data_IF_029299991833
#
_entry.id   IF_029299991833
#
_cell.length_a   1.000
_cell.length_b   1.000
_cell.length_c   1.000
_cell.angle_alpha   90.00
_cell.angle_beta   90.00
_cell.angle_gamma   90.00
#
_symmetry.space_group_name_H-M   'P 1'
#
loop_
_entity.id
_entity.type
_entity.pdbx_description
1 polymer ?
#
# COMPACT_ATOMS: atom_id res chain seq x y z
N UNK A 1 26.01 -17.26 -2.57
CA UNK A 1 25.12 -16.51 -1.93
C UNK A 1 23.93 -16.38 -1.59
N UNK A 2 23.03 -17.60 -0.57
CA UNK A 2 21.83 -17.36 -0.47
C UNK A 2 21.26 -15.80 -0.10
N UNK A 3 20.26 -15.61 -1.29
CA UNK A 3 19.85 -14.35 -1.18
C UNK A 3 18.21 -14.80 -0.39
N UNK A 4 18.40 -13.77 0.80
CA UNK A 4 16.90 -14.40 1.49
C UNK A 4 16.07 -13.33 0.91
N UNK A 5 15.04 -13.93 -0.10
CA UNK A 5 14.56 -13.20 -0.86
C UNK A 5 13.21 -13.46 -0.63
N UNK A 6 12.42 -12.89 0.92
CA UNK A 6 11.19 -12.61 1.18
C UNK A 6 10.56 -11.71 0.45
N UNK A 7 10.57 -11.27 -0.44
CA UNK A 7 10.38 -9.87 -1.17
C UNK A 7 9.08 -9.47 -1.27
N UNK A 8 7.18 -9.15 -0.34
CA UNK A 8 6.42 -9.21 -0.24
C UNK A 8 6.20 -7.91 -0.77
N UNK A 9 4.95 -7.37 -1.71
CA UNK A 9 4.94 -6.21 -2.08
C UNK A 9 3.33 -6.05 -1.63
N UNK A 10 2.91 -4.47 -0.35
CA UNK A 10 2.09 -4.28 -0.55
C UNK A 10 1.54 -3.43 -1.71
N UNK A 11 0.39 -3.82 -1.93
CA UNK A 11 0.01 -2.45 -3.40
C UNK A 11 -1.10 -2.10 -2.29
N UNK A 12 -1.83 -0.63 -2.31
CA UNK A 12 -3.06 0.03 -2.02
C UNK A 12 -3.55 0.72 -3.16
N UNK A 13 -4.71 0.54 -3.17
CA UNK A 13 -5.22 1.58 -4.16
C UNK A 13 -6.41 2.48 -3.44
N UNK A 14 -6.24 3.60 -3.35
CA UNK A 14 -7.22 4.14 -3.21
C UNK A 14 -8.14 4.93 -4.03
N UNK A 15 -9.47 5.76 -3.33
CA UNK A 15 -10.66 6.29 -4.28
C UNK A 15 -11.21 7.08 -3.80
N UNK A 16 -11.23 8.51 -3.95
CA UNK A 16 -11.97 9.74 -3.64
C UNK A 16 -12.86 10.07 -4.95
N UNK A 17 -14.19 11.08 -4.11
CA UNK A 17 -14.93 11.70 -5.31
C UNK A 17 -14.15 13.50 -5.61
N UNK A 18 -14.31 13.56 -6.49
CA UNK A 18 -13.42 14.90 -6.92
C UNK A 18 -13.45 15.95 -6.02
N UNK A 19 -14.91 16.61 -5.41
CA UNK A 19 -14.64 17.38 -4.40
C UNK A 19 -14.46 17.41 -3.08
N UNK A 20 -13.87 15.82 -3.03
CA UNK A 20 -12.95 16.18 -1.58
C UNK A 20 -11.77 16.16 -1.37
N UNK A 21 -10.83 16.44 -2.96
CA UNK A 21 -9.71 16.31 -3.37
C UNK A 21 -8.91 17.11 -2.00
N UNK A 22 -9.44 18.44 -1.09
CA UNK A 22 -8.98 19.10 -0.20
C UNK A 22 -8.68 18.62 0.96
N UNK A 23 -9.68 17.78 1.55
CA UNK A 23 -9.83 17.48 2.47
C UNK A 23 -8.95 16.12 2.80
N UNK A 24 -9.18 15.40 1.82
CA UNK A 24 -8.52 14.14 1.43
C UNK A 24 -6.68 14.64 1.34
N UNK A 25 -6.23 15.87 0.65
CA UNK A 25 -4.74 15.96 0.62
C UNK A 25 -4.44 16.34 2.16
N UNK A 26 -5.31 17.34 3.16
CA UNK A 26 -5.15 17.43 4.23
C UNK A 26 -5.06 16.64 5.36
N UNK A 27 -5.71 15.63 5.44
CA UNK A 27 -5.73 14.78 6.07
C UNK A 27 -4.65 13.65 5.65
N UNK A 28 -4.76 13.43 4.58
CA UNK A 28 -3.34 12.72 4.03
C UNK A 28 -2.04 12.94 4.76
N UNK A 29 -1.65 14.22 4.80
CA UNK A 29 -0.14 15.09 5.20
C UNK A 29 -0.25 14.77 6.75
N UNK A 30 -1.40 15.03 7.73
CA UNK A 30 -1.17 14.47 8.82
C UNK A 30 -1.50 13.38 9.24
N UNK A 31 -1.94 12.51 8.75
CA UNK A 31 -1.59 10.96 8.88
C UNK A 31 -0.33 10.44 8.58
N UNK A 32 0.44 11.25 7.27
CA UNK A 32 1.77 11.01 6.88
C UNK A 32 2.61 11.69 8.33
N UNK A 33 2.70 12.69 8.84
CA UNK A 33 3.48 12.94 9.57
C UNK A 33 3.48 12.47 10.99
N UNK A 34 2.15 11.68 11.41
CA UNK A 34 1.95 11.03 12.63
C UNK A 34 3.01 9.80 12.39
N UNK A 35 4.14 9.78 13.23
CA UNK A 35 5.39 8.77 13.55
C UNK A 35 4.79 7.54 13.55
N UNK A 36 4.14 7.16 14.40
CA UNK A 36 3.24 5.95 14.60
C UNK A 36 2.69 5.35 13.38
N UNK A 37 2.18 6.29 12.19
CA UNK A 37 1.58 5.77 11.23
C UNK A 37 2.94 5.64 10.06
N UNK A 38 3.97 5.84 10.15
CA UNK A 38 4.91 5.54 9.13
C UNK A 38 5.32 3.93 9.12
N UNK A 39 5.56 3.33 8.27
CA UNK A 39 5.84 1.82 7.95
C UNK A 39 7.32 2.17 8.22
N UNK A 40 7.94 2.07 8.84
CA UNK A 40 9.89 2.14 9.19
C UNK A 40 10.34 0.94 8.37
N UNK A 41 9.25 -0.32 8.28
CA UNK A 41 9.94 -1.50 7.83
C UNK A 41 9.72 -1.94 6.15
N UNK A 42 9.22 -0.26 5.71
CA UNK A 42 8.24 -0.94 4.35
C UNK A 42 8.91 0.70 3.43
N UNK A 43 9.24 0.34 1.92
CA UNK A 43 9.84 0.93 1.56
C UNK A 43 8.65 1.59 0.58
N UNK A 44 8.68 2.67 0.55
CA UNK A 44 7.45 3.21 -0.72
C UNK A 44 8.35 3.09 -2.10
N UNK A 45 8.03 2.47 -2.88
CA UNK A 45 8.61 2.25 -4.21
C UNK A 45 7.46 2.89 -5.36
N UNK A 46 6.10 3.00 -5.08
CA UNK A 46 5.32 4.01 -5.70
C UNK A 46 4.81 5.29 -4.35
N UNK A 47 5.59 6.43 -4.32
CA UNK A 47 5.37 6.86 -3.52
C UNK A 47 3.55 7.55 -3.08
N UNK A 48 3.43 8.23 -4.67
CA UNK A 48 1.70 8.46 -4.43
C UNK A 48 1.50 8.56 -5.85
N UNK A 49 1.10 7.25 -6.76
CA UNK A 49 0.57 7.41 -8.12
C UNK A 49 -1.18 7.68 -8.73
N UNK A 50 -1.06 9.16 -8.81
CA UNK A 50 -2.42 9.45 -9.03
C UNK A 50 -2.56 9.87 -10.09
N UNK A 51 -3.96 9.35 -10.63
CA UNK A 51 -4.75 8.92 -11.78
C UNK A 51 -6.29 9.76 -11.26
N UNK A 52 -6.66 10.63 -12.60
CA UNK A 52 -7.80 11.07 -12.40
C UNK A 52 -9.03 10.18 -12.78
N UNK A 53 -10.37 10.10 -12.44
CA UNK A 53 -11.49 9.51 -13.33
C UNK A 53 -12.43 10.41 -13.42
N UNK A 54 -13.43 9.82 -14.44
CA UNK A 54 -14.69 10.40 -14.29
C UNK A 54 -15.00 10.57 -13.15
N UNK A 55 -14.93 9.60 -11.77
CA UNK A 55 -15.45 10.19 -11.18
C UNK A 55 -15.17 10.35 -9.49
N UNK A 56 -13.62 11.08 -9.80
CA UNK A 56 -13.20 11.81 -8.85
C UNK A 56 -11.20 11.31 -9.26
N UNK A 57 -11.07 10.76 -8.21
CA UNK A 57 -9.05 10.09 -8.10
C UNK A 57 -9.53 8.89 -7.94
N UNK A 58 -7.82 8.14 -8.12
CA UNK A 58 -7.61 6.91 -8.34
C UNK A 58 -6.27 7.24 -7.80
N UNK A 59 -5.71 6.78 -6.57
CA UNK A 59 -4.02 6.43 -5.96
C UNK A 59 -3.41 5.38 -5.59
N UNK A 60 -2.41 4.80 -6.23
CA UNK A 60 -1.80 3.79 -5.91
C UNK A 60 -0.63 3.83 -5.57
N UNK A 61 -0.15 3.05 -3.88
CA UNK A 61 0.98 3.70 -3.45
C UNK A 61 1.27 1.43 -3.69
N UNK A 62 2.65 1.61 -3.82
CA UNK A 62 3.41 0.46 -3.63
C UNK A 62 4.52 0.08 -2.47
N UNK A 63 4.42 -0.79 -2.12
CA UNK A 63 5.28 -0.57 -0.52
C UNK A 63 6.60 -1.77 -0.98
N UNK A 64 7.47 -1.87 -0.72
CA UNK A 64 8.40 -3.16 -0.95
C UNK A 64 8.73 -3.51 0.70
N UNK A 65 8.48 -4.76 1.38
CA UNK A 65 7.74 -4.69 2.58
C UNK A 65 9.39 -5.87 3.21
N UNK A 66 9.93 -5.30 4.40
CA UNK A 66 11.38 -6.52 4.62
C UNK A 66 10.74 -7.70 5.26
N UNK A 67 11.19 -8.90 4.78
CA UNK A 67 11.40 -10.36 5.41
C UNK A 67 10.86 -10.32 7.08
N UNK A 68 9.69 -10.78 7.15
CA UNK A 68 9.61 -10.70 8.86
C UNK A 68 8.21 -9.61 9.52
N UNK A 69 8.00 -8.81 8.28
CA UNK A 69 7.79 -7.04 8.58
C UNK A 69 6.30 -7.39 7.65
N UNK A 70 5.40 -8.30 7.12
CA UNK A 70 4.30 -8.08 6.18
C UNK A 70 3.00 -7.82 7.50
N UNK A 71 3.20 -8.56 8.89
CA UNK A 71 2.00 -8.65 9.51
C UNK A 71 1.82 -6.71 9.99
N UNK A 72 2.94 -6.39 10.76
CA UNK A 72 3.15 -5.15 11.39
C UNK A 72 2.81 -4.08 10.06
N UNK A 73 3.46 -4.20 8.87
CA UNK A 73 3.46 -3.46 8.08
C UNK A 73 1.84 -3.31 7.19
N UNK A 74 1.17 -4.43 7.31
CA UNK A 74 -0.42 -4.26 7.38
C UNK A 74 -1.26 -3.48 8.05
N UNK A 75 -0.94 -3.99 9.51
CA UNK A 75 -1.12 -3.40 10.63
C UNK A 75 -1.15 -1.79 10.57
N UNK A 76 -0.27 -1.62 10.28
CA UNK A 76 0.18 0.42 10.23
C UNK A 76 -0.45 0.79 8.98
N UNK A 77 -0.56 0.60 7.92
CA UNK A 77 -1.02 0.59 7.08
C UNK A 77 -2.46 0.99 6.72
N UNK A 78 -2.86 -0.03 7.60
CA UNK A 78 -4.53 -0.35 7.78
C UNK A 78 -5.45 0.81 8.13
N UNK A 79 -4.63 1.47 9.45
CA UNK A 79 -4.53 2.18 9.99
C UNK A 79 -5.07 3.50 9.85
N UNK A 80 -3.63 3.64 9.15
CA UNK A 80 -3.72 4.93 7.79
C UNK A 80 -4.73 4.96 7.36
N UNK A 81 -4.85 3.91 6.52
CA UNK A 81 -6.15 4.06 5.28
C UNK A 81 -7.68 4.07 6.32
N UNK A 82 -7.97 3.38 7.62
CA UNK A 82 -9.20 3.35 8.00
C UNK A 82 -9.42 5.00 8.70
N UNK A 83 -8.22 5.96 9.27
CA UNK A 83 -8.46 7.43 9.36
C UNK A 83 -8.67 8.16 7.88
N UNK A 84 -8.71 7.50 7.20
CA UNK A 84 -8.49 8.24 5.37
C UNK A 84 -10.17 7.86 5.00
N UNK A 85 -10.85 6.64 5.40
CA UNK A 85 -12.21 6.03 4.81
C UNK A 85 -13.01 6.49 5.66
N UNK A 86 -13.01 7.35 6.75
CA UNK A 86 -13.74 8.58 7.41
C UNK A 86 -14.19 9.71 6.37
N UNK A 87 -13.69 9.97 5.47
CA UNK A 87 -13.61 10.98 4.18
C UNK A 87 -15.19 10.48 3.77
N UNK A 88 -16.39 10.74 3.20
CA UNK A 88 -17.07 10.66 2.63
C UNK A 88 -16.95 10.05 1.04
N UNK A 89 -17.01 8.74 0.67
CA UNK A 89 -17.01 8.41 -0.89
C UNK A 89 -15.27 7.88 -0.38
N UNK A 90 -14.63 7.87 0.32
CA UNK A 90 -13.28 7.22 0.40
C UNK A 90 -13.10 5.89 0.59
N UNK A 91 -12.58 5.18 -0.82
CA UNK A 91 -12.88 3.75 -0.07
C UNK A 91 -11.34 3.15 -0.39
N UNK A 92 -10.77 2.13 -0.34
CA UNK A 92 -9.50 1.79 -0.25
C UNK A 92 -9.30 -0.21 -0.70
N UNK A 93 -8.75 -0.42 -1.62
CA UNK A 93 -8.67 -1.76 -1.58
C UNK A 93 -6.46 -2.17 -0.76
N UNK A 94 -6.54 -3.15 -0.35
CA UNK A 94 -4.89 -3.61 0.19
C UNK A 94 -4.49 -4.78 0.10
N UNK A 95 -3.70 -4.77 -1.08
CA UNK A 95 -3.15 -6.40 -1.87
C UNK A 95 -1.71 -6.55 -1.50
N UNK A 96 -2.05 -7.98 -0.96
CA UNK A 96 -0.34 -8.93 -1.03
C UNK A 96 0.23 -9.61 -2.09
N UNK A 97 1.36 -8.21 -2.49
CA UNK A 97 1.70 -9.31 -4.05
C UNK A 97 2.87 -10.34 -3.68
N UNK A 98 3.03 -11.30 -3.68
CA UNK A 98 3.83 -12.30 -3.42
C UNK A 98 4.98 -12.02 -4.87
N UNK A 99 5.89 -12.41 -3.99
CA UNK A 99 7.40 -12.29 -5.35
C UNK A 99 6.44 -13.59 -6.02
N UNK A 100 7.76 -13.60 -7.32
CA UNK A 100 7.38 -14.69 -8.28
C UNK A 100 8.10 -16.23 -7.69
N UNK A 101 8.95 -15.85 -6.84
CA UNK A 101 10.24 -16.98 -5.95
C UNK A 101 8.96 -16.98 -5.14
N UNK A 102 8.16 -16.97 -4.59
CA UNK A 102 7.09 -17.06 -3.28
C UNK A 102 5.69 -17.81 -3.51
N UNK A 103 4.95 -17.14 -4.77
CA UNK A 103 4.01 -17.37 -5.54
C UNK A 103 3.69 -19.00 -6.36
N UNK A 104 5.14 -18.69 -6.94
CA UNK A 104 5.58 -19.88 -8.22
C UNK A 104 5.29 -21.23 -7.24
N UNK A 105 6.49 -21.72 -5.98
CA UNK A 105 6.27 -22.59 -5.23
C UNK A 105 4.97 -23.55 -4.86
N UNK A 106 3.82 -22.22 -4.78
CA UNK A 106 2.69 -22.62 -4.18
C UNK A 106 1.54 -23.27 -5.34
N UNK A 107 2.04 -22.57 -6.43
CA UNK A 107 1.11 -23.81 -7.64
C UNK A 107 2.02 -25.00 -8.00
N UNK A 108 2.75 -25.60 -7.31
CA UNK A 108 4.16 -26.45 -7.78
C UNK A 108 4.68 -26.52 -9.19
N UNK A 109 5.44 -25.13 -9.16
CA UNK A 109 5.65 -24.52 -9.97
C UNK A 109 7.16 -23.67 -9.27
N UNK A 110 8.30 -23.89 -10.50
CA UNK A 110 9.60 -23.10 -10.05
C UNK A 110 9.71 -21.82 -10.82
N UNK A 111 10.19 -21.04 -10.26
CA UNK A 111 10.37 -19.53 -10.66
C UNK A 111 11.52 -19.55 -12.25
N UNK A 112 11.15 -19.08 -13.19
CA UNK A 112 12.11 -19.01 -14.52
C UNK A 112 13.06 -17.95 -13.81
N UNK A 113 14.20 -18.80 -14.73
CA UNK A 113 15.50 -17.80 -14.10
C UNK A 113 15.31 -16.73 -15.04
#
# INVERSE_FOLDING_TARGET
MEVDIQMVYLMINSYYPGHKLKEVGDKYIRVRNESELKPSHAKRIVPVGVYSTTNGFRVTAIYDVKPGQLEESIRILTKSMLILTEIEGYTYTMEVLLSGTEAMPMIGMKMPE
#
